data_IF_780106383389
#
_entry.id   IF_780106383389
#
_cell.length_a   1.000
_cell.length_b   1.000
_cell.length_c   1.000
_cell.angle_alpha   90.00
_cell.angle_beta   90.00
_cell.angle_gamma   90.00
#
_symmetry.space_group_name_H-M   'P 1'
#
loop_
_entity.id
_entity.type
_entity.pdbx_description
1 polymer ?
2 polymer ?
3 non-polymer ?
4 water ?
#
# COMPACT_ATOMS: atom_id res chain seq x y z
N UNK A 1 -18.13 -5.98 -14.77
CA UNK A 1 -16.95 -5.29 -14.26
C UNK A 1 -15.98 -4.99 -15.40
N UNK A 2 -15.82 -3.71 -15.73
CA UNK A 2 -14.93 -3.30 -16.80
C UNK A 2 -13.52 -3.07 -16.26
N UNK A 3 -12.51 -3.34 -17.08
CA UNK A 3 -11.10 -3.14 -16.69
C UNK A 3 -10.86 -1.75 -16.09
N UNK A 4 -11.42 -0.73 -16.74
CA UNK A 4 -11.17 0.66 -16.35
C UNK A 4 -11.64 0.93 -14.94
N UNK A 5 -12.55 0.10 -14.45
CA UNK A 5 -13.12 0.30 -13.13
C UNK A 5 -12.46 -0.54 -12.04
N UNK A 6 -11.51 -1.41 -12.42
CA UNK A 6 -10.86 -2.28 -11.44
C UNK A 6 -9.91 -1.51 -10.55
N UNK A 7 -9.88 -1.87 -9.27
CA UNK A 7 -8.93 -1.32 -8.31
C UNK A 7 -7.61 -2.05 -8.46
N UNK A 8 -6.57 -1.59 -7.78
CA UNK A 8 -5.25 -2.21 -7.90
C UNK A 8 -5.30 -3.67 -7.52
N UNK A 9 -5.93 -3.96 -6.37
CA UNK A 9 -6.17 -5.34 -5.92
C UNK A 9 -7.63 -5.46 -5.47
N UNK A 10 -8.36 -6.42 -6.06
CA UNK A 10 -9.77 -6.62 -5.76
C UNK A 10 -10.00 -8.07 -5.38
N UNK A 11 -10.79 -8.29 -4.32
CA UNK A 11 -11.22 -9.63 -3.95
C UNK A 11 -12.59 -9.90 -4.55
N UNK A 12 -12.74 -11.09 -5.13
CA UNK A 12 -13.99 -11.52 -5.73
C UNK A 12 -14.36 -12.83 -5.04
N UNK A 13 -15.32 -12.78 -4.11
CA UNK A 13 -15.71 -14.00 -3.39
C UNK A 13 -16.55 -14.94 -4.24
N UNK A 14 -16.21 -16.23 -4.22
CA UNK A 14 -17.02 -17.30 -4.83
C UNK A 14 -17.73 -16.93 -6.13
N UNK A 15 -16.99 -16.47 -7.14
CA UNK A 15 -17.69 -16.13 -8.39
C UNK A 15 -18.28 -17.38 -9.06
N UNK A 16 -19.49 -17.28 -9.61
CA UNK A 16 -20.01 -18.42 -10.35
C UNK A 16 -19.16 -18.60 -11.61
N UNK A 17 -19.16 -19.81 -12.16
CA UNK A 17 -18.40 -20.06 -13.38
C UNK A 17 -18.90 -19.18 -14.53
N UNK A 18 -20.22 -19.02 -14.63
CA UNK A 18 -20.80 -18.20 -15.68
C UNK A 18 -20.38 -16.73 -15.59
N UNK A 19 -20.34 -16.20 -14.37
CA UNK A 19 -19.95 -14.80 -14.15
C UNK A 19 -18.46 -14.60 -14.46
N UNK A 20 -17.64 -15.57 -14.07
CA UNK A 20 -16.20 -15.49 -14.37
C UNK A 20 -16.02 -15.47 -15.89
N UNK A 21 -16.70 -16.40 -16.58
CA UNK A 21 -16.61 -16.45 -18.04
C UNK A 21 -17.05 -15.16 -18.71
N UNK A 22 -18.14 -14.56 -18.23
CA UNK A 22 -18.66 -13.35 -18.85
C UNK A 22 -17.72 -12.18 -18.63
N UNK A 23 -17.16 -12.11 -17.42
CA UNK A 23 -16.15 -11.10 -17.08
C UNK A 23 -14.95 -11.18 -18.04
N UNK A 24 -14.46 -12.39 -18.25
CA UNK A 24 -13.36 -12.59 -19.16
C UNK A 24 -13.76 -12.21 -20.58
N UNK A 25 -14.92 -12.68 -21.02
CA UNK A 25 -15.38 -12.39 -22.37
C UNK A 25 -15.49 -10.89 -22.62
N UNK A 26 -16.13 -10.16 -21.71
CA UNK A 26 -16.38 -8.74 -21.90
C UNK A 26 -15.07 -7.95 -21.93
N UNK A 27 -14.11 -8.35 -21.11
CA UNK A 27 -12.87 -7.59 -21.03
C UNK A 27 -11.90 -7.88 -22.16
N UNK A 28 -11.74 -9.15 -22.52
CA UNK A 28 -10.79 -9.47 -23.58
C UNK A 28 -11.32 -9.12 -24.96
N UNK A 29 -12.60 -8.73 -25.03
CA UNK A 29 -13.24 -8.35 -26.28
C UNK A 29 -13.11 -6.86 -26.62
N UNK A 30 -12.55 -6.08 -25.71
CA UNK A 30 -12.41 -4.63 -25.92
C UNK A 30 -11.56 -4.30 -27.15
N UNK A 31 -12.05 -3.40 -27.99
CA UNK A 31 -11.33 -3.00 -29.18
C UNK A 31 -10.30 -1.92 -28.85
N UNK A 32 -9.29 -1.78 -29.70
CA UNK A 32 -8.30 -0.72 -29.60
C UNK A 32 -7.28 -0.91 -28.48
N UNK A 33 -7.40 -2.02 -27.76
CA UNK A 33 -6.45 -2.36 -26.71
C UNK A 33 -6.14 -3.84 -26.78
N UNK A 34 -5.01 -4.24 -26.23
CA UNK A 34 -4.70 -5.66 -26.09
C UNK A 34 -4.87 -6.06 -24.64
N UNK A 35 -5.95 -6.77 -24.33
CA UNK A 35 -6.20 -7.18 -22.95
C UNK A 35 -5.83 -8.65 -22.78
N UNK A 36 -5.06 -8.96 -21.75
CA UNK A 36 -4.65 -10.34 -21.49
C UNK A 36 -5.06 -10.80 -20.09
N UNK A 37 -5.40 -12.08 -19.97
CA UNK A 37 -5.75 -12.64 -18.68
C UNK A 37 -4.65 -13.62 -18.29
N UNK A 38 -3.98 -13.38 -17.17
CA UNK A 38 -3.07 -14.37 -16.61
C UNK A 38 -3.80 -15.05 -15.46
N UNK A 39 -4.19 -16.30 -15.67
CA UNK A 39 -4.96 -17.04 -14.68
C UNK A 39 -4.03 -17.97 -13.93
N UNK A 40 -3.84 -17.69 -12.65
CA UNK A 40 -2.85 -18.37 -11.82
C UNK A 40 -3.61 -19.12 -10.75
N UNK A 41 -3.46 -20.44 -10.72
CA UNK A 41 -4.33 -21.25 -9.90
C UNK A 41 -3.48 -22.29 -9.19
N UNK A 42 -3.87 -22.64 -7.97
CA UNK A 42 -3.19 -23.71 -7.24
C UNK A 42 -3.81 -25.06 -7.54
N UNK A 43 -5.01 -25.06 -8.13
CA UNK A 43 -5.77 -26.29 -8.34
C UNK A 43 -6.07 -26.62 -9.80
N UNK A 44 -5.50 -25.87 -10.73
CA UNK A 44 -5.70 -26.17 -12.15
C UNK A 44 -7.18 -26.26 -12.49
N UNK A 45 -7.97 -25.32 -11.99
CA UNK A 45 -9.42 -25.41 -12.14
C UNK A 45 -10.06 -24.26 -12.93
N UNK A 46 -9.37 -23.78 -13.96
CA UNK A 46 -9.99 -22.88 -14.91
C UNK A 46 -11.20 -23.60 -15.51
N UNK A 47 -12.37 -22.95 -15.53
CA UNK A 47 -13.57 -23.68 -15.99
C UNK A 47 -13.61 -23.80 -17.51
N UNK A 48 -12.72 -24.62 -18.06
CA UNK A 48 -12.59 -24.74 -19.51
C UNK A 48 -13.90 -25.15 -20.16
N UNK A 49 -14.65 -26.04 -19.51
CA UNK A 49 -15.89 -26.54 -20.10
C UNK A 49 -16.91 -25.44 -20.30
N UNK A 50 -17.20 -24.69 -19.23
CA UNK A 50 -18.14 -23.58 -19.32
C UNK A 50 -17.63 -22.50 -20.24
N UNK A 51 -16.32 -22.26 -20.23
CA UNK A 51 -15.76 -21.18 -21.04
C UNK A 51 -15.95 -21.46 -22.52
N UNK A 52 -15.72 -22.70 -22.93
CA UNK A 52 -15.88 -23.08 -24.33
C UNK A 52 -17.34 -22.99 -24.77
N UNK A 53 -18.26 -23.16 -23.83
CA UNK A 53 -19.70 -23.08 -24.14
C UNK A 53 -20.12 -21.64 -24.37
N UNK A 54 -19.64 -20.76 -23.51
CA UNK A 54 -20.02 -19.35 -23.57
C UNK A 54 -19.17 -18.58 -24.57
N UNK A 55 -17.94 -19.01 -24.76
CA UNK A 55 -17.04 -18.37 -25.70
C UNK A 55 -16.47 -19.43 -26.63
N UNK A 56 -17.27 -19.91 -27.60
CA UNK A 56 -16.86 -21.03 -28.45
C UNK A 56 -15.59 -20.70 -29.24
N UNK A 57 -14.57 -21.58 -29.16
CA UNK A 57 -13.32 -21.32 -29.89
C UNK A 57 -13.54 -21.41 -31.40
N UNK A 58 -14.67 -21.98 -31.81
CA UNK A 58 -14.96 -22.19 -33.23
C UNK A 58 -15.51 -20.95 -33.93
N UNK A 59 -15.80 -19.90 -33.15
CA UNK A 59 -16.27 -18.63 -33.69
C UNK A 59 -15.09 -17.69 -33.87
N UNK A 60 -15.04 -16.99 -35.02
CA UNK A 60 -13.88 -16.18 -35.40
C UNK A 60 -13.56 -15.07 -34.39
N UNK A 61 -14.58 -14.36 -33.93
CA UNK A 61 -14.39 -13.24 -33.03
C UNK A 61 -13.83 -13.66 -31.66
N UNK A 62 -13.58 -14.96 -31.50
CA UNK A 62 -13.15 -15.51 -30.22
C UNK A 62 -11.71 -16.00 -30.21
N UNK A 63 -11.13 -16.14 -31.39
CA UNK A 63 -9.76 -16.64 -31.53
C UNK A 63 -8.75 -15.86 -30.70
N UNK A 64 -8.78 -14.53 -30.81
CA UNK A 64 -7.86 -13.66 -30.08
C UNK A 64 -8.07 -13.78 -28.58
N UNK A 65 -9.31 -14.00 -28.17
CA UNK A 65 -9.58 -14.14 -26.74
C UNK A 65 -8.76 -15.32 -26.19
N UNK A 66 -8.90 -16.49 -26.80
CA UNK A 66 -8.12 -17.67 -26.39
C UNK A 66 -6.61 -17.45 -26.45
N UNK A 67 -6.18 -16.62 -27.40
CA UNK A 67 -4.76 -16.35 -27.59
C UNK A 67 -4.22 -15.47 -26.48
N UNK A 68 -5.11 -14.70 -25.84
CA UNK A 68 -4.71 -13.74 -24.82
C UNK A 68 -5.01 -14.18 -23.39
N UNK A 69 -5.39 -15.45 -23.24
CA UNK A 69 -5.53 -16.04 -21.91
C UNK A 69 -4.29 -16.91 -21.67
N UNK A 70 -3.62 -16.69 -20.54
CA UNK A 70 -2.45 -17.48 -20.19
C UNK A 70 -2.75 -18.23 -18.92
N UNK A 71 -2.42 -19.52 -18.90
CA UNK A 71 -2.76 -20.38 -17.78
C UNK A 71 -1.53 -20.86 -17.05
N UNK A 72 -1.56 -20.79 -15.72
CA UNK A 72 -0.46 -21.28 -14.92
C UNK A 72 -0.94 -21.94 -13.65
N UNK A 73 -0.30 -23.05 -13.29
CA UNK A 73 -0.56 -23.72 -12.04
C UNK A 73 0.56 -23.37 -11.09
N UNK A 74 0.19 -22.83 -9.93
CA UNK A 74 1.15 -22.25 -9.02
C UNK A 74 0.89 -22.81 -7.62
N UNK A 75 1.86 -23.54 -7.09
CA UNK A 75 1.66 -24.31 -5.87
C UNK A 75 2.14 -23.62 -4.59
N UNK A 76 2.92 -22.56 -4.72
CA UNK A 76 3.43 -21.89 -3.53
C UNK A 76 3.83 -20.45 -3.81
N UNK A 77 4.11 -19.69 -2.74
CA UNK A 77 4.46 -18.27 -2.84
C UNK A 77 5.74 -18.01 -3.62
N UNK A 78 6.68 -18.95 -3.56
CA UNK A 78 7.93 -18.79 -4.30
C UNK A 78 7.67 -18.79 -5.81
N UNK A 79 6.81 -19.70 -6.27
CA UNK A 79 6.38 -19.74 -7.67
C UNK A 79 5.57 -18.49 -8.04
N UNK A 80 4.72 -18.01 -7.13
CA UNK A 80 3.95 -16.80 -7.42
C UNK A 80 4.87 -15.58 -7.54
N UNK A 81 5.88 -15.50 -6.68
CA UNK A 81 6.87 -14.44 -6.78
C UNK A 81 7.56 -14.45 -8.15
N UNK A 82 7.91 -15.64 -8.62
CA UNK A 82 8.55 -15.79 -9.93
C UNK A 82 7.62 -15.31 -11.06
N UNK A 83 6.35 -15.70 -10.99
CA UNK A 83 5.36 -15.24 -11.96
C UNK A 83 5.22 -13.71 -11.97
N UNK A 84 5.25 -13.10 -10.80
CA UNK A 84 5.20 -11.65 -10.67
C UNK A 84 6.42 -10.99 -11.33
N UNK A 85 7.59 -11.59 -11.14
CA UNK A 85 8.80 -11.16 -11.83
C UNK A 85 8.59 -11.15 -13.35
N UNK A 86 8.05 -12.26 -13.88
CA UNK A 86 7.79 -12.37 -15.31
C UNK A 86 6.82 -11.30 -15.80
N UNK A 87 5.74 -11.06 -15.04
CA UNK A 87 4.75 -10.05 -15.42
C UNK A 87 5.38 -8.64 -15.45
N UNK A 88 6.17 -8.33 -14.44
CA UNK A 88 6.87 -7.04 -14.39
C UNK A 88 7.83 -6.88 -15.58
N UNK A 89 8.50 -7.97 -15.97
CA UNK A 89 9.35 -7.92 -17.17
C UNK A 89 8.52 -7.59 -18.41
N UNK A 90 7.37 -8.24 -18.54
CA UNK A 90 6.53 -8.00 -19.69
C UNK A 90 6.07 -6.55 -19.71
N UNK A 91 5.60 -6.05 -18.57
CA UNK A 91 5.13 -4.67 -18.46
C UNK A 91 6.26 -3.68 -18.74
N UNK A 92 7.42 -3.92 -18.13
CA UNK A 92 8.55 -2.99 -18.27
C UNK A 92 9.00 -2.89 -19.73
N UNK A 93 9.08 -4.03 -20.41
CA UNK A 93 9.51 -4.06 -21.80
C UNK A 93 8.47 -3.46 -22.74
N UNK A 94 7.19 -3.71 -22.48
CA UNK A 94 6.14 -3.08 -23.26
C UNK A 94 6.23 -1.57 -23.18
N UNK A 95 6.45 -1.06 -21.98
CA UNK A 95 6.57 0.37 -21.76
C UNK A 95 7.75 0.93 -22.53
N UNK A 96 8.87 0.20 -22.48
CA UNK A 96 10.09 0.59 -23.18
C UNK A 96 9.93 0.51 -24.68
N UNK A 97 9.48 -0.64 -25.17
CA UNK A 97 9.28 -0.86 -26.59
C UNK A 97 8.24 0.08 -27.20
N UNK A 98 7.34 0.58 -26.37
CA UNK A 98 6.30 1.50 -26.84
C UNK A 98 6.87 2.82 -27.32
N UNK A 99 8.19 2.97 -27.25
CA UNK A 99 8.87 4.12 -27.82
C UNK A 99 10.25 3.72 -28.37
N UNK A 100 10.28 2.62 -29.11
CA UNK A 100 11.52 2.10 -29.65
C UNK A 100 11.28 1.31 -30.93
N UNK A 108 -3.02 -1.29 -29.24
CA UNK A 108 -1.68 -0.82 -28.89
C UNK A 108 -1.37 -0.94 -27.40
N UNK A 109 -2.18 -0.28 -26.54
CA UNK A 109 -1.91 -0.34 -25.10
C UNK A 109 -2.14 -1.74 -24.55
N UNK A 110 -1.30 -2.17 -23.63
CA UNK A 110 -1.43 -3.48 -23.01
C UNK A 110 -2.16 -3.42 -21.66
N UNK A 111 -3.21 -4.23 -21.52
CA UNK A 111 -3.94 -4.29 -20.25
C UNK A 111 -3.94 -5.72 -19.72
N UNK A 112 -3.27 -5.91 -18.59
CA UNK A 112 -3.15 -7.24 -18.01
C UNK A 112 -4.08 -7.39 -16.81
N UNK A 113 -4.88 -8.45 -16.82
CA UNK A 113 -5.63 -8.85 -15.65
C UNK A 113 -4.94 -10.07 -15.05
N UNK A 114 -4.48 -9.92 -13.83
CA UNK A 114 -3.83 -11.00 -13.09
C UNK A 114 -4.91 -11.58 -12.19
N UNK A 115 -5.28 -12.83 -12.43
CA UNK A 115 -6.36 -13.45 -11.66
C UNK A 115 -5.80 -14.63 -10.88
N UNK A 116 -5.86 -14.55 -9.57
CA UNK A 116 -5.24 -15.60 -8.75
C UNK A 116 -6.26 -16.31 -7.89
N UNK A 117 -6.36 -17.63 -8.07
CA UNK A 117 -7.27 -18.47 -7.31
C UNK A 117 -6.43 -19.39 -6.43
N UNK A 118 -6.86 -19.60 -5.18
CA UNK A 118 -6.16 -20.51 -4.29
C UNK A 118 -4.92 -19.93 -3.61
N UNK A 119 -4.91 -18.63 -3.40
CA UNK A 119 -3.75 -18.00 -2.76
C UNK A 119 -3.57 -18.52 -1.33
N UNK A 120 -4.68 -18.85 -0.68
CA UNK A 120 -4.59 -19.40 0.69
C UNK A 120 -3.90 -20.75 0.71
N UNK A 121 -4.01 -21.53 -0.37
CA UNK A 121 -3.31 -22.82 -0.41
C UNK A 121 -1.83 -22.68 -0.79
N UNK A 122 -1.50 -21.74 -1.68
CA UNK A 122 -0.09 -21.40 -1.95
C UNK A 122 0.58 -20.93 -0.66
N UNK A 123 -0.08 -20.11 0.12
CA UNK A 123 0.47 -19.63 1.35
C UNK A 123 0.73 -20.76 2.35
N UNK A 124 -0.23 -21.65 2.47
CA UNK A 124 -0.14 -22.79 3.34
C UNK A 124 0.99 -23.69 2.90
N UNK A 125 1.11 -23.93 1.61
CA UNK A 125 2.18 -24.75 1.16
C UNK A 125 3.52 -24.14 1.50
N UNK A 126 3.73 -22.86 1.24
CA UNK A 126 5.00 -22.20 1.51
C UNK A 126 5.32 -22.25 2.99
N UNK A 127 4.28 -22.09 3.81
CA UNK A 127 4.45 -21.98 5.25
C UNK A 127 5.01 -23.27 5.82
N UNK A 128 4.64 -24.40 5.22
CA UNK A 128 5.10 -25.71 5.69
C UNK A 128 6.49 -26.07 5.17
N UNK A 129 6.88 -25.46 4.06
CA UNK A 129 8.21 -25.69 3.50
C UNK A 129 9.25 -24.71 4.05
N UNK A 130 8.78 -23.59 4.58
CA UNK A 130 9.69 -22.60 5.18
C UNK A 130 9.28 -22.27 6.61
N UNK A 131 8.85 -21.04 6.84
CA UNK A 131 8.36 -20.62 8.16
C UNK A 131 7.20 -19.65 8.01
N UNK A 132 6.46 -19.42 9.11
CA UNK A 132 5.43 -18.38 9.16
C UNK A 132 5.99 -17.01 8.79
N UNK A 133 7.14 -16.65 9.36
CA UNK A 133 7.75 -15.36 9.11
C UNK A 133 8.10 -15.16 7.63
N UNK A 134 8.73 -16.18 7.05
CA UNK A 134 9.13 -16.14 5.64
C UNK A 134 7.93 -16.10 4.69
N UNK A 135 6.88 -16.87 4.99
CA UNK A 135 5.70 -16.86 4.15
C UNK A 135 5.01 -15.50 4.20
N UNK A 136 4.88 -14.93 5.38
CA UNK A 136 4.29 -13.59 5.50
C UNK A 136 5.13 -12.54 4.79
N UNK A 137 6.45 -12.66 4.90
CA UNK A 137 7.38 -11.74 4.23
C UNK A 137 7.20 -11.79 2.72
N UNK A 138 7.15 -13.02 2.20
CA UNK A 138 7.01 -13.26 0.77
C UNK A 138 5.64 -12.81 0.24
N UNK A 139 4.57 -13.12 0.98
CA UNK A 139 3.25 -12.60 0.65
C UNK A 139 3.26 -11.06 0.61
N UNK A 140 3.78 -10.46 1.67
CA UNK A 140 3.85 -8.99 1.73
C UNK A 140 4.59 -8.42 0.53
N UNK A 141 5.78 -8.96 0.28
CA UNK A 141 6.66 -8.42 -0.77
C UNK A 141 6.00 -8.51 -2.14
N UNK A 142 5.29 -9.60 -2.37
CA UNK A 142 4.64 -9.82 -3.65
C UNK A 142 3.41 -8.91 -3.84
N UNK A 143 2.59 -8.79 -2.81
CA UNK A 143 1.40 -7.94 -2.91
C UNK A 143 1.75 -6.45 -3.01
N UNK A 144 2.71 -5.99 -2.22
CA UNK A 144 3.09 -4.57 -2.26
C UNK A 144 3.65 -4.23 -3.63
N UNK A 145 4.42 -5.15 -4.19
CA UNK A 145 4.96 -5.00 -5.53
C UNK A 145 3.84 -4.93 -6.58
N UNK A 146 2.84 -5.81 -6.50
CA UNK A 146 1.73 -5.75 -7.44
C UNK A 146 0.93 -4.46 -7.35
N UNK A 147 0.80 -3.91 -6.14
CA UNK A 147 0.15 -2.60 -5.97
C UNK A 147 0.94 -1.49 -6.69
N UNK A 148 2.24 -1.42 -6.43
CA UNK A 148 3.06 -0.39 -7.08
C UNK A 148 2.97 -0.56 -8.61
N UNK A 149 3.07 -1.81 -9.07
CA UNK A 149 2.93 -2.10 -10.52
C UNK A 149 1.59 -1.61 -11.08
N UNK A 150 0.49 -1.96 -10.42
CA UNK A 150 -0.83 -1.51 -10.85
C UNK A 150 -0.98 0.00 -10.78
N UNK A 151 -0.27 0.63 -9.85
CA UNK A 151 -0.39 2.08 -9.62
C UNK A 151 0.43 2.94 -10.60
N UNK A 152 1.25 2.31 -11.42
CA UNK A 152 2.11 3.05 -12.37
C UNK A 152 1.24 3.88 -13.31
N UNK A 153 1.55 5.18 -13.41
CA UNK A 153 0.79 6.10 -14.23
C UNK A 153 0.88 5.82 -15.73
N UNK A 154 1.80 4.96 -16.12
CA UNK A 154 2.03 4.68 -17.55
C UNK A 154 0.80 4.20 -18.31
N UNK A 155 0.58 4.77 -19.49
CA UNK A 155 -0.62 4.51 -20.28
C UNK A 155 -0.42 3.44 -21.36
N UNK A 156 0.82 3.02 -21.58
CA UNK A 156 1.10 1.99 -22.58
C UNK A 156 0.87 0.58 -22.06
N UNK A 157 1.06 0.37 -20.76
CA UNK A 157 0.84 -0.96 -20.18
C UNK A 157 0.38 -0.85 -18.73
N UNK A 158 -0.60 -1.67 -18.36
CA UNK A 158 -1.20 -1.63 -17.04
C UNK A 158 -1.44 -3.05 -16.53
N UNK A 159 -1.59 -3.16 -15.22
CA UNK A 159 -1.97 -4.43 -14.61
C UNK A 159 -2.99 -4.15 -13.51
N UNK A 160 -3.95 -5.08 -13.34
CA UNK A 160 -4.89 -5.05 -12.24
C UNK A 160 -4.97 -6.47 -11.71
N UNK A 161 -5.04 -6.61 -10.39
CA UNK A 161 -5.04 -7.93 -9.78
C UNK A 161 -6.41 -8.26 -9.16
N UNK A 162 -6.91 -9.45 -9.47
CA UNK A 162 -8.11 -10.00 -8.85
C UNK A 162 -7.77 -11.25 -8.07
N UNK A 163 -8.24 -11.34 -6.84
CA UNK A 163 -7.96 -12.48 -5.98
C UNK A 163 -9.30 -13.16 -5.67
N UNK A 164 -9.44 -14.41 -6.08
CA UNK A 164 -10.66 -15.17 -5.76
C UNK A 164 -10.52 -15.88 -4.41
N UNK A 165 -11.55 -15.81 -3.56
CA UNK A 165 -11.63 -16.63 -2.34
C UNK A 165 -13.06 -17.13 -2.11
N UNK A 166 -13.20 -18.33 -1.55
CA UNK A 166 -14.53 -18.80 -1.17
C UNK A 166 -15.14 -17.87 -0.13
N UNK A 167 -16.43 -17.60 -0.24
CA UNK A 167 -17.12 -16.71 0.70
C UNK A 167 -16.85 -17.14 2.13
N UNK A 168 -16.70 -18.43 2.39
CA UNK A 168 -16.55 -18.91 3.77
C UNK A 168 -15.24 -18.45 4.42
N UNK A 169 -14.29 -18.01 3.61
CA UNK A 169 -13.03 -17.50 4.15
C UNK A 169 -13.09 -15.98 4.41
N UNK A 170 -14.26 -15.36 4.20
CA UNK A 170 -14.43 -13.91 4.38
C UNK A 170 -15.54 -13.56 5.38
N UNK A 171 -15.73 -14.38 6.41
CA UNK A 171 -16.84 -14.15 7.34
C UNK A 171 -16.76 -12.79 8.00
N UNK A 172 -15.55 -12.28 8.21
CA UNK A 172 -15.40 -10.95 8.76
C UNK A 172 -16.14 -9.92 7.92
N UNK A 173 -16.11 -10.10 6.61
CA UNK A 173 -16.82 -9.20 5.70
C UNK A 173 -18.34 -9.39 5.74
N UNK A 174 -18.81 -10.63 5.60
CA UNK A 174 -20.24 -10.89 5.53
C UNK A 174 -20.94 -10.63 6.86
N UNK A 175 -20.24 -10.90 7.96
CA UNK A 175 -20.85 -10.74 9.27
C UNK A 175 -20.87 -9.26 9.66
N UNK A 176 -19.99 -8.49 9.03
CA UNK A 176 -20.07 -7.04 9.13
C UNK A 176 -21.23 -6.57 8.27
N UNK A 177 -22.38 -7.22 8.43
CA UNK A 177 -23.59 -6.90 7.68
C UNK A 177 -24.80 -7.67 8.22
N UNK A 178 -25.54 -7.09 9.17
CA UNK A 178 -25.23 -5.79 9.79
C UNK A 178 -25.01 -4.64 8.80
N UNK A 192 -20.00 -17.53 16.19
CA UNK A 192 -18.73 -17.82 15.53
C UNK A 192 -17.55 -17.62 16.47
N UNK A 193 -16.71 -18.65 16.57
CA UNK A 193 -15.44 -18.53 17.27
C UNK A 193 -14.32 -18.57 16.23
N UNK A 194 -13.23 -17.86 16.49
CA UNK A 194 -12.21 -17.68 15.48
C UNK A 194 -10.81 -17.48 16.06
N UNK A 195 -9.83 -18.20 15.49
CA UNK A 195 -8.44 -18.05 15.88
C UNK A 195 -7.64 -17.29 14.83
N UNK A 196 -7.85 -15.98 14.78
CA UNK A 196 -7.11 -15.12 13.86
C UNK A 196 -7.76 -15.02 12.49
N UNK A 197 -7.19 -14.18 11.64
CA UNK A 197 -7.70 -14.01 10.28
C UNK A 197 -7.30 -15.15 9.35
N UNK A 198 -8.23 -15.56 8.50
CA UNK A 198 -7.88 -16.33 7.33
C UNK A 198 -6.97 -15.47 6.44
N UNK A 199 -6.32 -16.07 5.46
CA UNK A 199 -5.52 -15.27 4.54
C UNK A 199 -6.41 -14.27 3.80
N UNK A 200 -7.59 -14.72 3.41
CA UNK A 200 -8.52 -13.82 2.74
C UNK A 200 -8.85 -12.58 3.57
N UNK A 201 -9.12 -12.79 4.86
CA UNK A 201 -9.49 -11.68 5.73
C UNK A 201 -8.29 -10.76 5.94
N UNK A 202 -7.13 -11.37 6.05
CA UNK A 202 -5.88 -10.62 6.28
C UNK A 202 -5.68 -9.67 5.10
N UNK A 203 -5.83 -10.22 3.90
CA UNK A 203 -5.68 -9.43 2.68
C UNK A 203 -6.79 -8.39 2.52
N UNK A 204 -8.03 -8.78 2.87
CA UNK A 204 -9.13 -7.85 2.88
C UNK A 204 -8.83 -6.63 3.77
N UNK A 205 -8.18 -6.86 4.92
CA UNK A 205 -7.95 -5.78 5.86
C UNK A 205 -6.71 -4.97 5.52
N UNK A 206 -5.69 -5.62 4.96
CA UNK A 206 -4.37 -5.02 4.86
C UNK A 206 -3.75 -4.83 3.46
N UNK A 207 -4.35 -5.42 2.42
CA UNK A 207 -3.73 -5.35 1.08
C UNK A 207 -4.66 -5.02 -0.08
N UNK A 208 -5.96 -5.27 0.08
CA UNK A 208 -6.89 -5.13 -1.04
C UNK A 208 -7.62 -3.80 -0.97
N UNK A 209 -7.85 -3.18 -2.11
CA UNK A 209 -8.58 -1.92 -2.16
C UNK A 209 -10.07 -2.15 -1.98
N UNK A 210 -10.56 -3.28 -2.47
CA UNK A 210 -12.00 -3.49 -2.40
C UNK A 210 -12.36 -4.94 -2.57
N UNK A 211 -13.63 -5.21 -2.39
CA UNK A 211 -14.17 -6.55 -2.50
C UNK A 211 -15.44 -6.40 -3.28
N UNK A 212 -15.59 -7.20 -4.33
CA UNK A 212 -16.74 -7.09 -5.22
C UNK A 212 -17.53 -8.38 -5.15
N UNK A 213 -18.82 -8.30 -4.84
CA UNK A 213 -19.64 -9.51 -4.76
C UNK A 213 -20.14 -9.99 -6.12
N UNK B 7 27.46 40.39 34.28
CA UNK B 7 27.06 41.34 33.25
C UNK B 7 27.28 40.75 31.88
N UNK B 8 28.47 40.19 31.67
CA UNK B 8 28.79 39.57 30.39
C UNK B 8 27.85 38.41 30.07
N UNK B 9 27.25 37.83 31.10
CA UNK B 9 26.42 36.64 30.92
C UNK B 9 24.93 36.92 30.87
N UNK B 10 24.56 38.21 30.92
CA UNK B 10 23.15 38.59 30.87
C UNK B 10 22.53 38.28 29.52
N UNK B 11 21.39 37.59 29.54
CA UNK B 11 20.68 37.25 28.31
C UNK B 11 19.34 37.97 28.24
N UNK B 12 19.17 38.82 27.24
CA UNK B 12 17.96 39.60 27.04
C UNK B 12 17.36 39.26 25.67
N UNK B 13 16.23 38.58 25.66
CA UNK B 13 15.66 38.06 24.41
C UNK B 13 14.50 38.91 23.89
N UNK B 14 14.53 39.24 22.59
CA UNK B 14 13.37 39.89 21.98
C UNK B 14 12.20 38.91 22.00
N UNK B 15 10.99 39.40 22.25
CA UNK B 15 9.82 38.54 22.34
C UNK B 15 9.62 37.80 21.02
N UNK B 16 9.95 38.49 19.93
CA UNK B 16 9.81 37.93 18.60
C UNK B 16 10.60 36.63 18.40
N UNK B 17 11.51 36.32 19.32
CA UNK B 17 12.20 35.02 19.29
C UNK B 17 11.28 33.87 19.69
N UNK B 18 10.40 34.14 20.66
CA UNK B 18 9.57 33.11 21.26
C UNK B 18 8.34 32.78 20.41
N UNK B 19 8.08 33.59 19.39
CA UNK B 19 6.90 33.42 18.56
C UNK B 19 7.26 33.16 17.09
N UNK B 20 8.55 32.90 16.86
CA UNK B 20 9.08 32.67 15.52
C UNK B 20 9.83 31.34 15.53
N UNK B 21 9.61 30.52 14.50
CA UNK B 21 10.33 29.25 14.41
C UNK B 21 10.83 28.95 13.01
N UNK B 22 11.91 28.19 12.93
CA UNK B 22 12.44 27.77 11.64
C UNK B 22 11.83 26.42 11.25
N UNK B 23 11.03 25.86 12.16
CA UNK B 23 10.40 24.56 11.94
C UNK B 23 8.89 24.66 11.75
N UNK B 24 8.33 23.76 10.95
CA UNK B 24 6.89 23.62 10.83
C UNK B 24 6.35 22.77 11.97
N UNK B 25 5.11 23.03 12.37
CA UNK B 25 4.48 22.24 13.41
C UNK B 25 3.16 21.64 12.92
N UNK B 26 2.78 20.53 13.52
CA UNK B 26 1.60 19.81 13.06
C UNK B 26 0.37 20.50 13.65
N UNK B 27 -0.63 20.72 12.80
CA UNK B 27 -1.90 21.27 13.25
C UNK B 27 -2.90 20.13 13.44
N UNK B 28 -3.19 19.80 14.69
CA UNK B 28 -4.11 18.71 15.00
C UNK B 28 -5.51 19.13 14.60
N UNK B 29 -6.23 18.24 13.90
CA UNK B 29 -7.64 18.56 13.59
C UNK B 29 -8.51 18.44 14.84
N UNK B 30 -9.69 19.01 14.81
CA UNK B 30 -10.62 18.94 15.95
C UNK B 30 -10.70 17.54 16.57
N UNK B 31 -10.59 16.52 15.71
CA UNK B 31 -10.71 15.14 16.14
C UNK B 31 -9.59 14.73 17.10
N UNK B 32 -8.51 15.51 17.12
CA UNK B 32 -7.36 15.17 17.95
C UNK B 32 -7.04 16.24 19.01
N UNK B 33 -7.84 17.29 19.05
CA UNK B 33 -7.68 18.32 20.07
C UNK B 33 -8.10 17.76 21.42
N UNK B 34 -7.56 18.36 22.45
CA UNK B 34 -7.86 17.94 23.80
C UNK B 34 -7.04 16.73 24.21
N UNK B 35 -6.22 16.22 23.30
CA UNK B 35 -5.28 15.18 23.66
C UNK B 35 -4.09 15.63 24.48
N UNK B 36 -3.46 16.72 24.06
CA UNK B 36 -2.25 17.22 24.73
C UNK B 36 -2.46 18.65 25.23
N UNK B 37 -1.46 19.21 25.90
CA UNK B 37 -1.54 20.58 26.41
C UNK B 37 -1.74 21.58 25.28
N UNK B 38 -1.87 22.85 25.65
CA UNK B 38 -1.89 23.92 24.66
C UNK B 38 -0.46 24.13 24.16
N UNK B 39 0.46 24.25 25.10
CA UNK B 39 1.87 24.42 24.77
C UNK B 39 2.39 23.19 24.03
N UNK B 40 1.92 22.02 24.39
CA UNK B 40 2.34 20.83 23.69
C UNK B 40 1.95 20.79 22.21
N UNK B 41 0.73 21.17 21.86
CA UNK B 41 0.29 21.20 20.47
C UNK B 41 1.02 22.24 19.71
N UNK B 42 1.53 23.22 20.40
CA UNK B 42 2.23 24.27 19.72
C UNK B 42 3.55 23.80 19.20
N UNK B 43 4.03 22.68 19.70
CA UNK B 43 5.38 22.21 19.35
C UNK B 43 5.42 20.78 18.82
N UNK B 44 4.34 20.34 18.17
CA UNK B 44 4.27 18.99 17.63
C UNK B 44 5.09 18.84 16.35
N UNK B 45 6.14 18.03 16.42
CA UNK B 45 7.02 17.84 15.28
C UNK B 45 6.97 16.43 14.73
N UNK B 46 6.79 15.44 15.61
CA UNK B 46 6.73 14.04 15.22
C UNK B 46 5.46 13.42 15.76
N UNK B 47 4.61 12.92 14.86
CA UNK B 47 3.36 12.28 15.26
C UNK B 47 3.31 10.88 14.66
N UNK B 48 3.03 9.90 15.51
CA UNK B 48 2.74 8.55 15.01
C UNK B 48 1.28 8.16 15.28
N UNK B 49 0.62 7.64 14.25
CA UNK B 49 -0.74 7.16 14.41
C UNK B 49 -0.82 5.64 14.21
N UNK B 50 -1.45 4.96 15.17
CA UNK B 50 -1.75 3.55 15.05
C UNK B 50 -3.25 3.37 14.76
N UNK B 51 -3.57 2.74 13.64
CA UNK B 51 -4.97 2.51 13.27
C UNK B 51 -5.12 1.26 12.42
N UNK B 52 -6.29 0.63 12.49
CA UNK B 52 -6.50 -0.63 11.80
C UNK B 52 -6.84 -0.43 10.32
N UNK B 53 -7.24 0.78 9.98
CA UNK B 53 -7.63 1.09 8.60
C UNK B 53 -6.45 0.90 7.65
N UNK B 54 -6.69 0.21 6.54
CA UNK B 54 -5.68 0.08 5.47
C UNK B 54 -5.58 1.44 4.79
N UNK B 55 -6.74 1.97 4.41
CA UNK B 55 -6.86 3.32 3.90
C UNK B 55 -6.79 4.26 5.09
N UNK B 56 -6.46 5.53 4.85
CA UNK B 56 -6.27 6.46 5.96
C UNK B 56 -7.60 6.88 6.59
N UNK B 57 -7.65 6.94 7.92
CA UNK B 57 -8.86 7.37 8.62
C UNK B 57 -9.10 8.84 8.32
N UNK B 58 -10.28 9.35 8.66
CA UNK B 58 -10.57 10.75 8.38
C UNK B 58 -9.61 11.70 9.09
N UNK B 59 -9.26 11.38 10.33
CA UNK B 59 -8.30 12.20 11.06
C UNK B 59 -6.94 12.29 10.38
N UNK B 60 -6.45 11.16 9.90
CA UNK B 60 -5.16 11.15 9.21
C UNK B 60 -5.27 11.96 7.91
N UNK B 61 -6.35 11.76 7.17
CA UNK B 61 -6.62 12.57 5.98
C UNK B 61 -6.57 14.06 6.31
N UNK B 62 -7.16 14.44 7.43
CA UNK B 62 -7.16 15.85 7.80
C UNK B 62 -5.76 16.34 8.18
N UNK B 63 -4.99 15.50 8.87
CA UNK B 63 -3.61 15.83 9.20
C UNK B 63 -2.82 16.17 7.94
N UNK B 64 -3.03 15.38 6.89
CA UNK B 64 -2.40 15.68 5.62
C UNK B 64 -3.36 16.53 4.82
N UNK B 65 -3.05 16.81 3.57
CA UNK B 65 -3.89 17.70 2.77
C UNK B 65 -4.22 18.92 3.63
N UNK B 66 -3.17 19.55 4.13
CA UNK B 66 -3.30 20.67 5.05
C UNK B 66 -2.47 21.84 4.55
N UNK B 67 -2.13 21.82 3.26
CA UNK B 67 -1.26 22.83 2.69
C UNK B 67 -2.01 24.11 2.33
N UNK B 68 -1.27 25.15 2.00
CA UNK B 68 -1.85 26.41 1.55
C UNK B 68 -0.85 27.19 0.71
N UNK B 69 -1.15 27.33 -0.58
CA UNK B 69 -0.29 28.07 -1.48
C UNK B 69 0.84 27.24 -2.06
N UNK B 70 2.06 27.54 -1.62
CA UNK B 70 3.25 26.87 -2.13
C UNK B 70 3.66 25.68 -1.28
N UNK B 71 3.00 25.50 -0.14
CA UNK B 71 3.35 24.41 0.77
C UNK B 71 3.07 23.05 0.14
N UNK B 72 4.00 22.12 0.29
CA UNK B 72 3.74 20.74 -0.15
C UNK B 72 4.05 19.75 0.97
N UNK B 73 3.35 18.62 0.96
CA UNK B 73 3.67 17.53 1.86
C UNK B 73 4.22 16.38 1.01
N UNK B 74 5.31 15.76 1.48
CA UNK B 74 5.88 14.61 0.79
C UNK B 74 5.23 13.36 1.37
N UNK B 75 4.52 12.62 0.54
CA UNK B 75 3.89 11.41 1.03
C UNK B 75 4.64 10.21 0.47
N UNK B 76 5.30 9.48 1.36
CA UNK B 76 5.98 8.26 0.96
C UNK B 76 4.97 7.10 1.06
N UNK B 77 4.42 6.74 -0.10
CA UNK B 77 3.20 5.94 -0.22
C UNK B 77 3.57 4.47 -0.42
N UNK B 78 4.07 3.83 0.65
CA UNK B 78 4.50 2.42 0.57
C UNK B 78 3.31 1.50 0.20
N UNK B 79 2.12 1.87 0.65
CA UNK B 79 0.89 1.08 0.45
C UNK B 79 0.16 1.34 -0.87
N UNK B 80 0.70 2.24 -1.70
CA UNK B 80 0.05 2.61 -2.96
C UNK B 80 -1.44 2.95 -2.77
N UNK B 81 -1.71 3.91 -1.89
CA UNK B 81 -3.09 4.42 -1.70
C UNK B 81 -3.16 5.90 -2.00
N UNK B 82 -2.33 6.68 -1.30
CA UNK B 82 -2.38 8.13 -1.42
C UNK B 82 -2.10 8.59 -2.85
N UNK B 83 -1.24 7.88 -3.56
CA UNK B 83 -0.79 8.36 -4.87
C UNK B 83 -1.62 7.76 -6.00
N UNK B 84 -2.67 7.02 -5.67
CA UNK B 84 -3.55 6.53 -6.72
C UNK B 84 -4.15 7.74 -7.43
N UNK B 85 -4.35 7.61 -8.74
CA UNK B 85 -4.81 8.75 -9.55
C UNK B 85 -6.08 9.41 -8.99
N UNK B 86 -7.03 8.59 -8.56
CA UNK B 86 -8.29 9.13 -8.04
C UNK B 86 -8.15 9.73 -6.64
N UNK B 87 -6.96 9.61 -6.06
CA UNK B 87 -6.75 10.02 -4.68
C UNK B 87 -5.77 11.17 -4.51
N UNK B 88 -4.96 11.44 -5.55
CA UNK B 88 -3.95 12.49 -5.48
C UNK B 88 -4.56 13.85 -5.18
N UNK B 89 -3.82 14.65 -4.40
CA UNK B 89 -4.26 15.99 -4.07
C UNK B 89 -3.22 17.01 -4.55
N UNK B 90 -3.64 18.26 -4.69
CA UNK B 90 -2.76 19.30 -5.22
C UNK B 90 -1.55 19.65 -4.34
N UNK B 91 -1.70 19.58 -3.03
CA UNK B 91 -0.61 19.96 -2.14
C UNK B 91 0.32 18.83 -1.73
N UNK B 92 0.34 17.75 -2.48
CA UNK B 92 1.20 16.61 -2.12
C UNK B 92 2.17 16.26 -3.22
N UNK B 93 3.27 15.64 -2.80
CA UNK B 93 4.30 15.13 -3.68
C UNK B 93 4.40 13.67 -3.25
N UNK B 94 4.53 12.76 -4.19
CA UNK B 94 4.43 11.35 -3.86
C UNK B 94 5.69 10.60 -4.19
N UNK B 95 6.10 9.73 -3.27
CA UNK B 95 7.11 8.72 -3.58
C UNK B 95 6.43 7.36 -3.52
N UNK B 96 6.25 6.74 -4.68
CA UNK B 96 5.60 5.43 -4.78
C UNK B 96 6.45 4.68 -5.79
N UNK B 97 7.40 3.89 -5.31
CA UNK B 97 8.40 3.31 -6.21
C UNK B 97 8.74 1.94 -5.68
N UNK B 98 9.08 1.02 -6.57
CA UNK B 98 9.64 -0.26 -6.16
C UNK B 98 10.99 -0.09 -5.46
N UNK B 99 11.60 1.08 -5.58
CA UNK B 99 12.88 1.30 -4.89
C UNK B 99 12.65 1.78 -3.45
N UNK B 100 11.39 1.90 -3.06
CA UNK B 100 11.06 2.46 -1.77
C UNK B 100 9.87 1.76 -1.11
N UNK B 101 9.83 0.42 -1.17
CA UNK B 101 8.80 -0.33 -0.45
C UNK B 101 9.44 -1.30 0.53
N UNK B 102 10.72 -1.10 0.80
CA UNK B 102 11.35 -1.78 1.91
C UNK B 102 12.24 -0.79 2.65
N UNK B 103 12.69 -1.15 3.84
CA UNK B 103 13.28 -0.15 4.73
C UNK B 103 14.65 0.30 4.22
N UNK B 104 15.36 -0.60 3.55
CA UNK B 104 16.66 -0.25 2.98
C UNK B 104 16.50 0.82 1.90
N UNK B 105 15.57 0.60 0.98
CA UNK B 105 15.31 1.56 -0.08
C UNK B 105 14.75 2.87 0.49
N UNK B 106 13.97 2.75 1.56
CA UNK B 106 13.39 3.96 2.17
C UNK B 106 14.49 4.83 2.75
N UNK B 107 15.39 4.19 3.48
CA UNK B 107 16.48 4.91 4.11
C UNK B 107 17.39 5.58 3.07
N UNK B 108 17.64 4.87 1.96
CA UNK B 108 18.44 5.43 0.88
C UNK B 108 17.78 6.69 0.33
N UNK B 109 16.47 6.64 0.08
CA UNK B 109 15.75 7.81 -0.42
C UNK B 109 15.79 9.01 0.54
N UNK B 110 15.56 8.77 1.83
CA UNK B 110 15.50 9.85 2.81
C UNK B 110 16.90 10.43 3.00
N UNK B 111 17.93 9.60 2.90
CA UNK B 111 19.31 10.12 2.98
C UNK B 111 19.61 11.04 1.78
N UNK B 112 19.13 10.66 0.59
CA UNK B 112 19.27 11.54 -0.57
C UNK B 112 18.46 12.84 -0.40
N UNK B 113 17.26 12.74 0.14
CA UNK B 113 16.44 13.92 0.38
C UNK B 113 17.16 14.89 1.30
N UNK B 114 17.86 14.36 2.30
CA UNK B 114 18.61 15.21 3.23
C UNK B 114 19.82 15.85 2.55
N UNK B 115 20.53 15.04 1.77
CA UNK B 115 21.77 15.48 1.12
C UNK B 115 21.49 16.44 -0.02
N UNK B 116 20.52 16.06 -0.85
CA UNK B 116 20.24 16.79 -2.06
C UNK B 116 18.74 16.79 -2.34
N UNK B 117 18.00 17.64 -1.63
CA UNK B 117 16.53 17.66 -1.73
C UNK B 117 16.09 17.71 -3.18
N UNK B 118 16.79 18.51 -3.98
CA UNK B 118 16.42 18.65 -5.39
C UNK B 118 16.47 17.32 -6.11
N UNK B 119 17.55 16.57 -5.92
CA UNK B 119 17.71 15.28 -6.59
C UNK B 119 16.67 14.25 -6.11
N UNK B 120 16.40 14.23 -4.80
CA UNK B 120 15.39 13.33 -4.28
C UNK B 120 14.01 13.68 -4.79
N UNK B 121 13.69 14.97 -4.78
CA UNK B 121 12.39 15.45 -5.22
C UNK B 121 12.17 15.24 -6.71
N UNK B 122 13.26 15.28 -7.48
CA UNK B 122 13.13 14.97 -8.89
C UNK B 122 12.67 13.53 -9.11
N UNK B 123 12.93 12.65 -8.15
CA UNK B 123 12.44 11.28 -8.28
C UNK B 123 10.95 11.19 -8.02
N UNK B 124 10.39 12.24 -7.45
CA UNK B 124 8.95 12.31 -7.21
C UNK B 124 8.28 13.08 -8.33
N UNK B 125 9.02 13.28 -9.42
CA UNK B 125 8.52 13.99 -10.60
C UNK B 125 8.12 15.44 -10.35
N UNK B 126 8.86 16.14 -9.49
CA UNK B 126 8.61 17.56 -9.26
C UNK B 126 9.53 18.41 -10.12
N UNK B 128 8.78 21.77 -10.85
CA UNK B 128 9.38 23.01 -10.43
C UNK B 128 9.50 23.08 -8.92
N UNK B 129 10.57 23.70 -8.43
CA UNK B 129 10.85 23.68 -7.00
C UNK B 129 10.44 24.96 -6.27
N UNK B 130 9.41 25.61 -6.80
CA UNK B 130 8.89 26.81 -6.18
C UNK B 130 7.86 26.49 -5.09
N UNK B 131 8.34 25.90 -4.00
CA UNK B 131 7.45 25.53 -2.89
C UNK B 131 8.23 25.30 -1.59
N UNK B 132 7.52 25.33 -0.47
CA UNK B 132 8.09 24.98 0.83
C UNK B 132 7.63 23.59 1.25
N UNK B 133 8.57 22.68 1.53
CA UNK B 133 8.24 21.34 2.03
C UNK B 133 7.87 21.38 3.52
N UNK B 134 6.58 21.25 3.80
CA UNK B 134 6.06 21.39 5.16
C UNK B 134 6.14 20.12 6.02
N UNK B 135 6.03 18.96 5.40
CA UNK B 135 5.90 17.71 6.14
C UNK B 135 6.24 16.49 5.30
N UNK B 136 6.57 15.39 5.99
CA UNK B 136 6.77 14.12 5.34
C UNK B 136 5.87 13.12 6.05
N UNK B 137 5.18 12.32 5.26
CA UNK B 137 4.29 11.31 5.80
C UNK B 137 4.79 9.95 5.34
N UNK B 138 4.88 8.98 6.23
CA UNK B 138 5.22 7.63 5.79
C UNK B 138 4.10 6.66 6.16
N UNK B 139 3.53 5.98 5.16
CA UNK B 139 2.42 5.05 5.34
C UNK B 139 2.77 3.79 4.52
N UNK B 140 3.08 2.64 5.12
CA UNK B 140 2.77 2.27 6.49
C UNK B 140 4.01 1.59 7.06
N UNK B 141 4.44 1.98 8.26
CA UNK B 141 5.65 1.40 8.87
C UNK B 141 5.57 -0.10 9.15
N UNK B 142 4.36 -0.61 9.32
CA UNK B 142 4.14 -2.02 9.64
C UNK B 142 4.64 -2.93 8.52
N UNK B 143 4.72 -2.38 7.31
CA UNK B 143 5.20 -3.15 6.16
C UNK B 143 6.71 -3.23 6.02
N UNK B 144 7.42 -2.63 6.97
CA UNK B 144 8.89 -2.56 6.92
C UNK B 144 9.46 -3.53 7.93
N UNK B 145 8.59 -4.03 8.81
CA UNK B 145 8.95 -4.98 9.85
C UNK B 145 9.88 -6.09 9.38
N UNK B 153 15.30 -9.41 14.20
CA UNK B 153 15.57 -9.49 15.63
C UNK B 153 15.97 -8.14 16.18
N UNK B 154 17.26 -7.96 16.44
CA UNK B 154 17.80 -6.67 16.87
C UNK B 154 18.14 -5.84 15.65
N UNK B 155 17.98 -6.46 14.47
CA UNK B 155 18.20 -5.81 13.19
C UNK B 155 17.20 -4.67 12.95
N UNK B 156 15.95 -4.91 13.29
CA UNK B 156 14.92 -3.88 13.10
C UNK B 156 15.02 -2.73 14.09
N UNK B 157 15.47 -3.01 15.31
CA UNK B 157 15.73 -1.95 16.28
C UNK B 157 16.76 -0.98 15.70
N UNK B 158 17.75 -1.54 14.99
CA UNK B 158 18.84 -0.76 14.42
C UNK B 158 18.39 -0.02 13.16
N UNK B 159 17.64 -0.70 12.31
CA UNK B 159 17.10 -0.09 11.11
C UNK B 159 16.12 1.02 11.45
N UNK B 160 15.26 0.77 12.45
CA UNK B 160 14.28 1.78 12.84
C UNK B 160 14.94 2.97 13.55
N UNK B 161 16.03 2.70 14.27
CA UNK B 161 16.79 3.78 14.89
C UNK B 161 17.42 4.65 13.80
N UNK B 162 17.94 3.99 12.78
CA UNK B 162 18.50 4.69 11.64
C UNK B 162 17.41 5.49 10.92
N UNK B 163 16.25 4.88 10.72
CA UNK B 163 15.12 5.60 10.15
C UNK B 163 14.79 6.85 10.98
N UNK B 164 14.66 6.70 12.29
CA UNK B 164 14.30 7.85 13.11
C UNK B 164 15.40 8.92 13.05
N UNK B 165 16.65 8.49 13.09
CA UNK B 165 17.74 9.48 13.06
C UNK B 165 17.72 10.29 11.77
N UNK B 166 17.47 9.65 10.62
CA UNK B 166 17.41 10.42 9.38
C UNK B 166 16.19 11.35 9.31
N UNK B 167 15.02 10.88 9.78
CA UNK B 167 13.86 11.77 9.86
C UNK B 167 14.13 12.98 10.77
N UNK B 168 14.82 12.76 11.88
CA UNK B 168 15.16 13.87 12.79
C UNK B 168 16.13 14.88 12.16
N UNK B 169 17.11 14.38 11.40
CA UNK B 169 18.04 15.25 10.67
C UNK B 169 17.30 16.06 9.60
N UNK B 170 16.37 15.41 8.91
CA UNK B 170 15.52 16.08 7.94
C UNK B 170 14.69 17.21 8.59
N UNK B 171 14.14 16.94 9.77
CA UNK B 171 13.39 17.99 10.46
C UNK B 171 14.30 19.16 10.84
N UNK B 172 15.50 18.85 11.32
CA UNK B 172 16.48 19.88 11.69
C UNK B 172 16.91 20.76 10.51
N UNK B 173 17.14 20.15 9.36
CA UNK B 173 17.65 20.87 8.19
C UNK B 173 16.52 21.54 7.40
N UNK B 174 15.51 20.76 7.06
CA UNK B 174 14.40 21.23 6.23
C UNK B 174 13.25 21.87 7.01
N UNK B 175 13.11 21.53 8.28
CA UNK B 175 12.04 22.10 9.10
C UNK B 175 10.68 21.44 8.93
N UNK B 176 10.62 20.34 8.19
CA UNK B 176 9.35 19.63 7.99
C UNK B 176 8.94 18.88 9.25
N UNK B 177 7.64 18.76 9.47
CA UNK B 177 7.19 17.82 10.49
C UNK B 177 7.13 16.43 9.89
N UNK B 178 6.95 15.42 10.73
CA UNK B 178 6.95 14.04 10.30
C UNK B 178 5.73 13.32 10.86
N UNK B 179 4.95 12.67 9.99
CA UNK B 179 3.85 11.83 10.46
C UNK B 179 4.01 10.44 9.91
N UNK B 180 3.93 9.44 10.78
CA UNK B 180 4.02 8.05 10.35
C UNK B 180 2.81 7.26 10.86
N UNK B 181 2.49 6.17 10.17
CA UNK B 181 1.38 5.32 10.55
C UNK B 181 1.83 3.87 10.66
N UNK B 182 1.26 3.14 11.61
CA UNK B 182 1.41 1.69 11.63
C UNK B 182 0.07 1.01 11.94
N UNK B 183 0.02 -0.30 11.73
CA UNK B 183 -1.15 -1.10 12.11
C UNK B 183 -1.04 -1.50 13.58
N UNK B 184 -2.16 -1.84 14.22
CA UNK B 184 -2.13 -2.35 15.60
C UNK B 184 -1.55 -3.75 15.68
N UNK B 185 -1.38 -4.23 16.91
CA UNK B 185 -0.70 -5.49 17.19
C UNK B 185 -1.35 -6.67 16.47
N UNK B 186 -2.65 -6.57 16.25
CA UNK B 186 -3.41 -7.64 15.59
C UNK B 186 -2.88 -7.96 14.19
N UNK B 187 -2.34 -6.97 13.49
CA UNK B 187 -1.70 -7.23 12.22
C UNK B 187 -0.46 -8.12 12.41
N UNK B 188 0.26 -7.93 13.52
CA UNK B 188 1.49 -8.68 13.75
C UNK B 188 1.26 -10.13 14.19
N UNK B 189 0.02 -10.47 14.54
CA UNK B 189 -0.31 -11.85 14.88
C UNK B 189 -0.23 -12.75 13.66
N UNK B 190 -0.44 -12.15 12.49
CA UNK B 190 -0.34 -12.88 11.25
C UNK B 190 -1.59 -13.70 10.93
N UNK B 191 -1.57 -14.36 9.78
CA UNK B 191 -2.67 -15.19 9.37
C UNK B 191 -2.83 -16.34 10.36
N UNK B 192 -4.05 -16.56 10.82
CA UNK B 192 -4.34 -17.62 11.77
C UNK B 192 -3.39 -17.59 12.97
N UNK B 193 -3.07 -16.39 13.44
CA UNK B 193 -2.16 -16.22 14.58
C UNK B 193 -0.84 -16.98 14.48
N UNK B 194 -0.40 -17.30 13.27
CA UNK B 194 0.81 -18.10 13.10
C UNK B 194 2.09 -17.33 13.41
N UNK B 195 1.98 -16.01 13.54
CA UNK B 195 3.12 -15.20 13.93
C UNK B 195 3.15 -14.97 15.43
N UNK B 196 2.11 -15.42 16.13
CA UNK B 196 2.02 -15.24 17.57
C UNK B 196 2.94 -16.19 18.30
N UNK B 210 3.18 0.17 23.75
CA UNK B 210 2.27 0.66 22.72
C UNK B 210 1.55 -0.51 22.02
N UNK B 211 0.30 -0.26 21.59
CA UNK B 211 -0.54 -1.27 20.94
C UNK B 211 -0.15 -1.41 19.46
N UNK B 212 1.14 -1.33 19.19
CA UNK B 212 1.69 -1.57 17.87
C UNK B 212 3.09 -2.13 18.07
N UNK B 213 3.63 -2.79 17.06
CA UNK B 213 4.89 -3.50 17.24
C UNK B 213 6.04 -2.78 16.57
N UNK B 214 6.37 -1.60 17.10
CA UNK B 214 7.54 -0.84 16.66
C UNK B 214 8.47 -0.69 17.85
N UNK B 215 9.78 -0.64 17.59
CA UNK B 215 10.75 -0.51 18.67
C UNK B 215 10.63 0.80 19.43
N UNK B 216 10.98 0.79 20.71
CA UNK B 216 11.10 2.04 21.46
C UNK B 216 12.09 2.96 20.76
N UNK B 217 13.10 2.36 20.14
CA UNK B 217 14.11 3.07 19.36
C UNK B 217 13.47 4.09 18.43
N UNK B 218 12.23 3.80 18.01
CA UNK B 218 11.47 4.71 17.17
C UNK B 218 10.39 5.45 17.96
N UNK B 219 9.58 4.70 18.71
CA UNK B 219 8.45 5.26 19.43
C UNK B 219 8.86 6.28 20.48
N UNK B 220 10.07 6.14 21.01
CA UNK B 220 10.55 7.06 22.04
C UNK B 220 10.75 8.45 21.47
N UNK B 221 10.93 8.53 20.15
CA UNK B 221 11.21 9.79 19.49
C UNK B 221 9.98 10.60 19.12
N UNK B 222 8.80 10.01 19.28
CA UNK B 222 7.55 10.68 18.90
C UNK B 222 7.13 11.73 19.93
N UNK B 223 6.64 12.88 19.47
CA UNK B 223 6.07 13.88 20.36
C UNK B 223 4.67 13.47 20.81
N UNK B 224 3.91 12.89 19.89
CA UNK B 224 2.54 12.43 20.18
C UNK B 224 2.29 11.11 19.48
N UNK B 225 1.84 10.12 20.24
CA UNK B 225 1.45 8.85 19.66
C UNK B 225 -0.04 8.71 19.81
N UNK B 226 -0.74 8.50 18.70
CA UNK B 226 -2.18 8.35 18.78
C UNK B 226 -2.67 6.97 18.35
N UNK B 227 -3.64 6.46 19.10
CA UNK B 227 -4.20 5.14 18.85
C UNK B 227 -5.67 5.24 18.52
N UNK B 228 -6.03 4.67 17.38
CA UNK B 228 -7.42 4.67 16.92
C UNK B 228 -8.04 3.27 17.05
N UNK B 229 -8.97 3.13 17.99
CA UNK B 229 -9.72 1.89 18.13
C UNK B 229 -11.17 2.11 17.74
N UNK B 230 -11.67 1.30 16.82
CA UNK B 230 -13.02 1.45 16.29
C UNK B 230 -14.08 0.97 17.29
N UNK B 233 -18.72 0.11 16.83
CA UNK B 233 -18.69 0.74 15.52
C UNK B 233 -18.22 2.17 15.59
N UNK B 234 -17.97 2.64 16.82
CA UNK B 234 -17.47 4.00 17.03
C UNK B 234 -15.95 4.05 17.08
N UNK B 235 -15.32 4.71 16.08
CA UNK B 235 -13.88 4.98 16.12
C UNK B 235 -13.56 6.01 17.19
N UNK B 236 -12.61 5.70 18.07
CA UNK B 236 -12.18 6.65 19.10
C UNK B 236 -10.67 6.89 19.05
N UNK B 237 -10.29 8.15 18.88
CA UNK B 237 -8.87 8.51 18.88
C UNK B 237 -8.38 8.81 20.31
N UNK B 238 -7.35 8.11 20.75
CA UNK B 238 -6.81 8.27 22.09
C UNK B 238 -5.29 8.48 22.08
N UNK B 239 -4.80 9.25 23.04
CA UNK B 239 -3.37 9.52 23.15
C UNK B 239 -2.65 8.43 23.94
N UNK B 240 -1.39 8.19 23.61
CA UNK B 240 -0.59 7.20 24.32
C UNK B 240 0.65 7.82 24.97
X LIG C 1 6.49 -0.57 -11.69
X LIG C 1 7.17 0.77 -11.43
X LIG C 1 5.71 -0.54 -12.86
X LIG D 1 -6.70 2.92 -10.22
X LIG D 1 -7.92 2.03 -9.98
X LIG D 1 -6.50 3.85 -9.18
X LIG E 1 3.87 -8.68 -24.84
X LIG E 1 3.94 -7.16 -24.72
X LIG E 1 2.54 -9.15 -25.00
X LIG F 1 12.84 22.82 0.09
X LIG F 1 11.63 23.06 0.99
X LIG F 1 12.73 21.62 -0.64
#
# INVERSE_FOLDING_TARGET
MEYEDLELITIWPSPTKNKLCQFIKQNLSKEHVVTQLFFIDATSSFPLSQFQKLVPPTLPENVRIYENIRINTCLDLEELSAITVKLLQILSMNKINAQRGTEDAVTEPLKIILYINGLEVMFRNSQFKSSPQRSHELLRDTLLKLRVMGNDENENASIRTLLEFPKEQLLDYYLKKNNNTRTSSVRSKRRRIKNGDSLAEYIWKYYADSLFE
GSHMEVLKNIRIYPLSNFITSTKNYINLPNELRNLISEEQESKLGFLHIIESDFKPSVALQKLVNCTTGDEKILIIDIVSIWSQQKQRQHGAIYMNSLSCINITGLIVFLELLYDSPMDALRRCQVDNFNFQLRGIVIDNLSFLNFESDKNYDVINLSKFEKLFKILRKLREFLGCWIITKSFPTDFYNGIENTLVDKWSIKRKSGVTLYPTKLPDSYMKGMDLIIYREVVDGRPQYRRIAALEE
EOH C1 C2 O
EOH C1 C2 O
EOH C1 C2 O
EOH C1 C2 O
#
